data_IF_664371077570
#
_entry.id   IF_664371077570
#
_cell.length_a   1.000
_cell.length_b   1.000
_cell.length_c   1.000
_cell.angle_alpha   90.00
_cell.angle_beta   90.00
_cell.angle_gamma   90.00
#
_symmetry.space_group_name_H-M   'P 1'
#
loop_
_entity.id
_entity.type
_entity.pdbx_description
1 polymer ?
#
# COMPACT_ATOMS: atom_id res chain seq x y z
N UNK A 1 36.17 -10.67 -38.30
CA UNK A 1 34.72 -10.98 -38.30
C UNK A 1 34.20 -10.56 -36.93
N UNK A 2 32.92 -9.28 -37.71
CA UNK A 2 32.28 -8.89 -36.07
C UNK A 2 30.82 -9.13 -36.32
N UNK A 3 30.31 -10.11 -34.80
CA UNK A 3 28.39 -10.50 -34.64
C UNK A 3 28.64 -8.98 -33.93
N UNK A 4 26.93 -9.07 -34.31
CA UNK A 4 26.36 -8.85 -33.27
C UNK A 4 24.88 -9.50 -32.45
N UNK A 5 25.21 -9.25 -31.24
CA UNK A 5 24.44 -9.93 -30.13
C UNK A 5 23.16 -8.85 -30.13
N UNK A 6 21.69 -9.20 -30.30
CA UNK A 6 20.68 -7.88 -30.33
C UNK A 6 19.69 -8.85 -29.33
N UNK A 7 19.12 -7.98 -28.33
CA UNK A 7 17.91 -8.58 -27.39
C UNK A 7 16.96 -9.03 -27.92
N UNK A 8 16.37 -8.54 -28.95
CA UNK A 8 15.01 -8.55 -29.44
C UNK A 8 15.56 -9.53 -31.04
N UNK A 9 14.52 -10.36 -31.17
CA UNK A 9 14.97 -11.16 -33.05
C UNK A 9 14.02 -10.24 -33.78
N UNK A 10 14.49 -10.28 -35.10
CA UNK A 10 13.89 -9.74 -36.23
C UNK A 10 14.59 -8.15 -36.09
N UNK A 11 15.51 -7.73 -35.32
CA UNK A 11 16.02 -6.19 -35.68
C UNK A 11 17.24 -6.55 -36.80
N UNK A 12 17.25 -5.30 -37.27
CA UNK A 12 18.30 -4.81 -38.50
C UNK A 12 19.12 -4.07 -38.58
N UNK A 13 20.52 -4.95 -38.49
CA UNK A 13 22.10 -3.99 -38.37
C UNK A 13 22.62 -3.86 -39.86
N UNK A 14 22.73 -2.22 -39.25
CA UNK A 14 23.30 -1.56 -40.84
C UNK A 14 25.03 -1.21 -40.02
N UNK A 15 25.79 -1.12 -40.93
CA UNK A 15 26.90 -0.79 -40.28
C UNK A 15 27.79 -0.24 -41.61
N UNK A 16 28.88 1.24 -41.22
CA UNK A 16 28.63 1.99 -42.02
C UNK A 16 30.44 2.07 -42.18
N UNK A 17 31.13 2.36 -42.94
CA UNK A 17 32.96 2.73 -42.82
C UNK A 17 33.04 4.42 -42.74
N UNK A 18 34.42 4.25 -42.42
CA UNK A 18 34.67 5.91 -42.55
C UNK A 18 33.98 6.64 -43.27
N UNK A 19 33.25 6.59 -44.47
CA UNK A 19 33.53 7.09 -45.76
C UNK A 19 31.58 7.34 -45.70
N UNK A 20 31.02 6.32 -44.44
CA UNK A 20 30.09 6.55 -44.81
C UNK A 20 28.76 5.69 -45.87
N UNK A 21 30.17 4.58 -45.98
CA UNK A 21 29.37 3.40 -47.28
C UNK A 21 28.55 2.18 -46.53
N UNK A 22 27.87 1.90 -46.68
CA UNK A 22 27.26 0.58 -45.75
C UNK A 22 27.74 -0.67 -46.21
N UNK A 23 28.53 -1.36 -45.45
CA UNK A 23 28.76 -2.96 -45.66
C UNK A 23 28.10 -3.95 -45.43
N UNK A 24 27.88 -4.83 -46.48
CA UNK A 24 27.00 -6.02 -46.52
C UNK A 24 27.75 -7.00 -45.94
N UNK A 25 26.82 -7.53 -44.89
CA UNK A 25 26.92 -8.53 -44.11
C UNK A 25 26.96 -9.91 -44.94
N UNK A 26 27.86 -10.92 -44.18
CA UNK A 26 27.75 -12.20 -44.91
C UNK A 26 26.69 -12.88 -44.66
N UNK A 27 26.25 -14.07 -45.23
CA UNK A 27 24.58 -15.04 -45.45
C UNK A 27 24.18 -15.81 -43.49
N UNK A 28 25.35 -15.26 -43.00
CA UNK A 28 25.23 -15.91 -41.51
C UNK A 28 25.10 -14.62 -40.31
N UNK A 29 24.79 -13.06 -41.13
CA UNK A 29 24.38 -11.76 -40.57
C UNK A 29 25.73 -11.54 -39.62
N UNK A 30 27.19 -12.08 -39.97
CA UNK A 30 28.27 -11.52 -39.33
C UNK A 30 28.77 -10.27 -40.63
N UNK A 31 29.82 -9.63 -40.58
CA UNK A 31 30.63 -8.71 -41.24
C UNK A 31 31.92 -8.91 -41.38
N UNK A 32 32.35 -9.22 -42.43
CA UNK A 32 33.72 -9.57 -42.91
C UNK A 32 34.64 -7.97 -42.96
N UNK A 33 34.98 -7.31 -42.15
CA UNK A 33 36.15 -5.98 -41.84
C UNK A 33 36.93 -6.14 -42.12
N UNK A 34 37.66 -5.33 -42.66
CA UNK A 34 39.15 -4.52 -42.67
C UNK A 34 39.34 -3.57 -41.35
N UNK A 35 40.54 -3.50 -41.15
CA UNK A 35 40.87 -2.94 -40.15
C UNK A 35 40.44 -1.12 -40.13
N UNK A 36 40.03 -0.75 -39.22
CA UNK A 36 39.09 0.72 -39.49
C UNK A 36 38.20 1.23 -38.51
N UNK A 37 37.76 2.16 -38.43
CA UNK A 37 36.75 2.55 -37.38
C UNK A 37 35.40 2.31 -38.90
N UNK A 38 34.28 2.10 -37.68
CA UNK A 38 32.80 2.17 -37.98
C UNK A 38 32.24 1.96 -37.25
N UNK A 39 30.63 2.82 -38.19
CA UNK A 39 29.86 2.95 -37.12
C UNK A 39 28.23 2.15 -37.31
N UNK A 40 27.59 1.74 -36.42
CA UNK A 40 26.43 1.14 -36.83
C UNK A 40 25.26 1.61 -36.16
N UNK A 41 24.32 1.25 -37.34
CA UNK A 41 22.62 1.49 -36.33
C UNK A 41 21.85 0.31 -36.44
N UNK A 42 21.53 0.20 -35.28
CA UNK A 42 20.07 -1.04 -35.52
C UNK A 42 18.96 -0.20 -35.24
N UNK A 43 18.02 -1.05 -36.14
CA UNK A 43 16.84 -0.36 -36.18
C UNK A 43 15.91 -2.22 -35.84
N UNK A 44 14.71 -1.63 -35.23
CA UNK A 44 13.21 -2.89 -35.61
C UNK A 44 12.20 -1.75 -35.13
N UNK A 45 10.82 -2.08 -35.85
CA UNK A 45 10.01 -1.73 -35.47
C UNK A 45 9.39 -1.50 -33.78
N UNK A 46 8.98 -0.36 -33.61
CA UNK A 46 8.18 -0.32 -32.38
C UNK A 46 9.43 -0.38 -31.69
N UNK A 47 10.65 -0.08 -31.91
CA UNK A 47 11.59 0.08 -30.72
C UNK A 47 12.39 1.41 -31.00
N UNK A 48 13.33 1.86 -30.19
CA UNK A 48 14.00 3.28 -30.35
C UNK A 48 15.40 2.64 -31.29
N UNK A 49 15.70 3.46 -32.22
CA UNK A 49 17.26 3.08 -32.73
C UNK A 49 18.24 3.01 -32.09
N UNK A 50 19.26 2.05 -32.19
CA UNK A 50 20.58 2.56 -31.56
C UNK A 50 21.35 2.37 -32.52
N UNK A 51 22.35 3.34 -31.77
CA UNK A 51 23.79 3.92 -33.07
C UNK A 51 24.75 3.76 -31.94
N UNK A 52 25.58 3.53 -32.43
CA UNK A 52 27.36 2.67 -32.04
C UNK A 52 28.33 3.27 -32.97
N UNK A 53 29.42 3.24 -32.15
CA UNK A 53 30.79 2.89 -33.16
C UNK A 53 31.82 1.80 -32.75
N UNK A 54 32.61 1.20 -33.45
CA UNK A 54 33.50 0.57 -33.34
C UNK A 54 34.82 0.39 -33.93
N UNK A 55 35.76 0.21 -33.60
CA UNK A 55 37.36 -0.38 -34.55
C UNK A 55 37.37 -1.71 -34.62
N UNK A 56 38.14 -1.72 -35.47
CA UNK A 56 38.76 -3.12 -35.79
C UNK A 56 39.97 -2.96 -35.97
N UNK A 57 41.10 -3.85 -35.23
CA UNK A 57 42.36 -3.62 -35.34
C UNK A 57 42.99 -5.27 -35.48
N UNK A 58 42.23 -6.15 -36.14
CA UNK A 58 43.08 -7.23 -36.47
C UNK A 58 41.68 -8.51 -36.15
N UNK A 59 41.58 -8.56 -34.65
CA UNK A 59 40.15 -9.51 -33.99
C UNK A 59 38.70 -9.12 -34.28
N UNK A 60 38.21 -10.42 -34.30
CA UNK A 60 37.12 -10.69 -34.38
C UNK A 60 36.41 -9.67 -32.99
N UNK A 61 35.27 -9.40 -32.71
CA UNK A 61 34.56 -9.00 -32.07
C UNK A 61 32.92 -9.27 -32.40
N UNK A 62 32.52 -9.04 -30.81
CA UNK A 62 30.60 -9.65 -30.89
C UNK A 62 30.26 -8.05 -30.11
N UNK A 63 29.39 -7.35 -30.67
CA UNK A 63 28.42 -6.23 -30.63
C UNK A 63 28.01 -6.47 -29.89
N UNK A 64 27.08 -6.30 -28.73
CA UNK A 64 26.04 -6.58 -27.84
C UNK A 64 25.18 -5.27 -27.37
N UNK A 65 24.17 -5.26 -28.42
CA UNK A 65 22.84 -4.33 -28.46
C UNK A 65 21.46 -4.84 -28.03
N UNK A 66 21.43 -3.83 -26.96
CA UNK A 66 19.78 -3.27 -26.52
C UNK A 66 18.90 -2.66 -26.77
N UNK A 67 17.66 -3.12 -27.59
CA UNK A 67 16.65 -2.06 -27.83
C UNK A 67 15.95 -2.34 -26.98
N UNK A 68 15.60 -0.70 -26.94
CA UNK A 68 14.08 -1.10 -26.33
C UNK A 68 12.67 -0.30 -27.13
N UNK A 69 11.49 -0.98 -26.48
CA UNK A 69 10.05 -0.45 -27.23
C UNK A 69 10.27 0.55 -27.14
N UNK A 70 9.34 1.52 -28.00
CA UNK A 70 9.15 2.81 -28.21
C UNK A 70 8.16 2.99 -27.55
N UNK A 71 8.21 4.43 -26.25
CA UNK A 71 7.02 4.52 -25.59
C UNK A 71 6.49 5.64 -26.23
N UNK A 72 5.22 5.60 -26.20
CA UNK A 72 4.65 7.14 -26.08
C UNK A 72 3.56 7.77 -25.22
N UNK A 73 3.90 9.09 -25.20
CA UNK A 73 2.78 9.65 -23.85
C UNK A 73 1.75 9.55 -24.10
N UNK A 74 0.92 9.11 -23.07
CA UNK A 74 -0.58 9.21 -22.87
C UNK A 74 -0.72 10.00 -21.54
N UNK A 75 -1.90 11.23 -22.51
CA UNK A 75 -2.55 11.89 -21.48
C UNK A 75 -3.23 11.01 -20.76
N UNK A 76 -3.64 11.40 -19.09
CA UNK A 76 -4.44 10.79 -18.29
C UNK A 76 -5.42 11.37 -17.55
N UNK A 77 -6.75 11.43 -17.39
CA UNK A 77 -7.13 12.67 -16.49
C UNK A 77 -8.18 11.44 -15.65
N UNK A 78 -8.66 12.17 -14.59
CA UNK A 78 -9.11 11.00 -13.53
C UNK A 78 -9.73 11.75 -12.91
N UNK A 79 -11.32 11.57 -12.65
CA UNK A 79 -12.05 12.27 -12.22
C UNK A 79 -13.03 11.55 -10.81
N UNK A 80 -12.97 11.59 -9.77
CA UNK A 80 -11.73 12.64 -9.09
C UNK A 80 -10.54 12.05 -9.29
N UNK A 81 -9.66 13.58 -9.16
CA UNK A 81 -8.10 13.52 -9.40
C UNK A 81 -7.27 12.04 -8.39
N UNK A 82 -7.85 12.04 -7.12
CA UNK A 82 -7.09 11.33 -6.26
C UNK A 82 -7.36 9.48 -6.62
N UNK A 83 -8.11 9.36 -7.93
CA UNK A 83 -8.74 8.00 -7.81
C UNK A 83 -7.48 7.22 -8.09
N UNK A 84 -7.29 6.08 -8.43
CA UNK A 84 -5.88 4.94 -8.45
C UNK A 84 -6.50 4.64 -9.65
N UNK A 85 -5.41 3.95 -10.67
CA UNK A 85 -5.22 3.83 -11.94
C UNK A 85 -4.25 2.92 -12.15
N UNK A 86 -4.89 1.74 -12.34
CA UNK A 86 -4.16 0.63 -12.68
C UNK A 86 -4.16 0.19 -13.78
N UNK A 87 -2.96 0.28 -15.01
CA UNK A 87 -2.81 -0.17 -16.19
C UNK A 87 -2.46 -1.36 -16.96
N UNK A 88 -3.25 -2.11 -17.66
CA UNK A 88 -2.24 -3.65 -18.03
C UNK A 88 -2.06 -3.76 -19.47
N UNK A 89 -1.01 -4.15 -19.86
CA UNK A 89 -0.92 -4.84 -21.34
C UNK A 89 -2.02 -6.07 -21.51
N UNK A 90 -1.45 -6.52 -22.31
CA UNK A 90 -2.51 -7.76 -23.65
C UNK A 90 -1.71 -9.04 -22.53
N UNK A 91 -0.58 -9.00 -21.86
CA UNK A 91 0.11 -10.44 -21.10
C UNK A 91 -0.03 -9.97 -19.66
N UNK A 92 -1.01 -9.03 -18.82
CA UNK A 92 -1.19 -8.49 -17.83
C UNK A 92 -0.19 -7.68 -16.93
N UNK A 93 0.96 -7.39 -17.73
CA UNK A 93 2.07 -6.80 -17.24
C UNK A 93 1.37 -5.62 -16.72
N UNK A 94 1.68 -4.92 -15.63
CA UNK A 94 1.25 -3.56 -15.41
C UNK A 94 2.17 -2.35 -15.18
N UNK A 95 1.52 -1.24 -15.39
CA UNK A 95 2.07 -0.10 -15.79
C UNK A 95 1.90 0.80 -15.40
N UNK A 96 2.93 2.23 -14.87
CA UNK A 96 2.88 2.84 -13.74
C UNK A 96 3.00 4.24 -14.30
N UNK A 97 2.62 5.56 -14.17
CA UNK A 97 3.79 6.54 -14.54
C UNK A 97 4.51 6.72 -13.85
N UNK A 98 5.11 7.49 -14.18
CA UNK A 98 6.86 7.96 -14.20
C UNK A 98 6.52 9.45 -13.79
N UNK A 99 7.43 9.77 -12.86
CA UNK A 99 7.06 11.66 -12.43
C UNK A 99 5.38 12.18 -12.73
N UNK A 100 4.42 10.80 -12.30
CA UNK A 100 3.52 11.53 -12.71
C UNK A 100 3.08 11.38 -14.44
N UNK A 101 3.99 11.26 -15.46
CA UNK A 101 3.95 10.81 -16.77
C UNK A 101 3.23 9.83 -17.66
N UNK A 102 2.48 9.58 -17.98
CA UNK A 102 2.32 8.01 -18.56
C UNK A 102 3.14 7.69 -19.70
N UNK A 103 3.96 7.09 -20.36
CA UNK A 103 4.36 6.38 -21.64
C UNK A 103 4.18 4.76 -21.94
N UNK A 104 3.97 4.96 -22.81
CA UNK A 104 3.13 3.16 -22.65
C UNK A 104 3.75 2.83 -24.74
N UNK A 105 4.07 1.39 -24.35
CA UNK A 105 4.25 1.19 -25.82
C UNK A 105 2.91 1.22 -26.81
N UNK A 106 2.56 1.11 -28.11
CA UNK A 106 1.42 0.98 -28.75
C UNK A 106 1.20 -0.62 -27.69
N UNK A 107 -0.32 -0.63 -28.50
CA UNK A 107 -1.05 -1.72 -27.77
C UNK A 107 -2.32 -0.99 -27.09
N UNK A 108 -3.24 -2.52 -27.26
CA UNK A 108 -4.58 -2.54 -26.28
C UNK A 108 -4.08 -2.68 -24.65
N UNK A 109 -4.63 -1.77 -23.70
CA UNK A 109 -4.76 -1.85 -22.07
C UNK A 109 -5.88 -2.06 -21.71
N UNK A 110 -6.16 -2.74 -20.72
CA UNK A 110 -7.05 -2.67 -19.87
C UNK A 110 -6.90 -1.77 -18.66
N UNK A 111 -8.04 -0.96 -18.28
CA UNK A 111 -7.93 -0.61 -17.52
C UNK A 111 -8.74 -0.41 -15.59
N UNK A 112 -8.45 -0.16 -15.14
CA UNK A 112 -9.22 -0.14 -13.57
C UNK A 112 -9.07 1.17 -12.56
N UNK A 113 -9.96 1.98 -12.38
CA UNK A 113 -9.83 3.11 -11.74
C UNK A 113 -10.79 2.92 -10.63
N UNK A 114 -10.12 3.16 -9.24
CA UNK A 114 -11.00 2.92 -8.00
C UNK A 114 -10.77 4.62 -7.03
N UNK A 115 -11.85 4.52 -6.06
CA UNK A 115 -11.26 5.29 -5.04
C UNK A 115 -12.75 5.24 -4.08
N UNK A 116 -11.85 5.01 -3.16
CA UNK A 116 -13.26 5.42 -1.47
C UNK A 116 -14.44 5.65 -1.79
N UNK A 117 -15.49 5.45 -1.35
CA UNK A 117 -16.77 5.92 -1.39
C UNK A 117 -17.35 5.96 -3.31
N UNK A 118 -16.57 5.69 -4.14
CA UNK A 118 -16.61 5.75 -5.57
C UNK A 118 -16.78 3.86 -6.31
N UNK A 119 -17.48 3.99 -7.12
CA UNK A 119 -17.63 2.73 -8.42
C UNK A 119 -16.55 2.51 -8.60
N UNK A 120 -16.14 1.61 -8.91
CA UNK A 120 -14.99 1.20 -9.51
C UNK A 120 -15.05 1.65 -10.70
N UNK A 121 -14.81 1.65 -11.85
CA UNK A 121 -14.47 1.84 -13.13
C UNK A 121 -13.03 1.37 -14.09
N UNK A 122 -14.07 0.07 -14.82
CA UNK A 122 -12.97 -0.52 -15.65
C UNK A 122 -13.22 -0.44 -17.20
N UNK A 123 -12.10 -0.61 -18.04
CA UNK A 123 -12.77 -0.44 -19.88
C UNK A 123 -11.14 -0.63 -20.19
N UNK A 124 -11.17 0.18 -21.34
CA UNK A 124 -9.91 -0.45 -22.69
C UNK A 124 -9.09 0.86 -22.88
N UNK A 125 -8.16 0.89 -23.36
CA UNK A 125 -6.82 2.03 -23.86
C UNK A 125 -6.59 1.13 -24.86
N UNK A 126 -6.41 2.20 -26.23
CA UNK A 126 -5.65 1.14 -27.30
C UNK A 126 -4.49 2.86 -27.49
N UNK A 127 -3.26 2.44 -27.50
CA UNK A 127 -2.10 3.26 -27.49
C UNK A 127 -2.19 3.20 -29.39
N UNK A 128 -2.25 4.80 -29.43
CA UNK A 128 -1.77 4.00 -30.94
C UNK A 128 -0.50 5.12 -31.35
N UNK A 129 0.02 5.52 -30.57
CA UNK A 129 1.23 6.56 -30.73
C UNK A 129 1.27 7.88 -30.81
N UNK A 130 0.03 8.43 -31.12
CA UNK A 130 -0.59 10.00 -31.57
C UNK A 130 -1.57 10.40 -30.82
N UNK A 131 -1.16 10.92 -29.79
CA UNK A 131 -2.55 11.69 -29.29
C UNK A 131 -3.01 11.04 -28.23
N UNK A 132 -2.62 9.99 -27.36
CA UNK A 132 -3.73 8.99 -27.06
C UNK A 132 -3.35 9.85 -25.48
N UNK A 133 -5.14 9.38 -24.60
CA UNK A 133 -5.60 9.97 -24.06
C UNK A 133 -6.67 8.89 -23.05
N UNK A 134 -7.01 8.99 -21.82
CA UNK A 134 -8.14 8.19 -21.35
C UNK A 134 -8.37 9.20 -20.07
N UNK A 135 -9.69 9.28 -20.34
CA UNK A 135 -10.40 10.21 -19.16
C UNK A 135 -11.44 9.21 -18.87
N UNK A 136 -11.17 9.05 -17.51
CA UNK A 136 -12.18 7.95 -16.52
C UNK A 136 -12.92 9.08 -15.72
N UNK A 137 -13.89 9.20 -15.69
CA UNK A 137 -14.92 10.16 -14.15
C UNK A 137 -15.62 8.77 -13.56
N UNK A 138 -15.52 8.76 -11.96
CA UNK A 138 -15.84 7.69 -11.17
C UNK A 138 -17.11 8.31 -10.85
N UNK A 139 -18.39 7.40 -10.46
CA UNK A 139 -19.50 7.77 -9.99
C UNK A 139 -19.88 7.36 -8.55
N UNK A 140 -20.05 8.31 -7.80
CA UNK A 140 -20.02 8.27 -6.23
C UNK A 140 -20.85 6.88 -6.23
N UNK A 141 -20.67 5.78 -5.09
CA UNK A 141 -21.29 4.91 -4.37
C UNK A 141 -21.93 4.84 -3.84
N UNK A 142 -23.37 3.76 -3.70
CA UNK A 142 -24.93 3.71 -2.95
C UNK A 142 -23.81 3.84 -1.42
N UNK A 143 -24.25 4.71 -0.57
CA UNK A 143 -24.36 4.99 0.61
C UNK A 143 -25.43 4.51 1.31
N UNK A 144 -25.50 3.84 2.75
CA UNK A 144 -26.13 3.72 3.40
C UNK A 144 -26.13 3.71 5.18
N UNK A 145 -26.71 3.97 5.55
CA UNK A 145 -26.98 4.74 6.85
C UNK A 145 -26.83 3.60 8.01
N UNK A 146 -25.48 3.49 8.65
CA UNK A 146 -25.00 3.01 9.72
C UNK A 146 -25.21 3.75 11.00
N UNK A 147 -26.23 3.48 12.20
CA UNK A 147 -26.22 3.56 13.31
C UNK A 147 -25.77 2.24 14.30
N UNK A 148 -25.08 2.93 16.03
CA UNK A 148 -24.46 2.32 16.82
C UNK A 148 -26.15 2.40 17.96
N UNK A 149 -25.93 1.02 18.34
CA UNK A 149 -26.63 0.63 19.40
C UNK A 149 -26.11 0.32 20.42
N UNK A 150 -25.63 1.01 22.00
CA UNK A 150 -24.69 0.67 22.94
C UNK A 150 -25.60 0.11 24.15
N UNK A 151 -25.27 -0.43 24.49
CA UNK A 151 -26.39 -1.48 25.60
C UNK A 151 -25.18 -2.37 26.60
N UNK A 152 -25.73 -2.31 27.85
CA UNK A 152 -25.04 -3.11 28.94
C UNK A 152 -25.17 -4.44 28.40
N UNK A 153 -24.07 -5.25 28.73
CA UNK A 153 -23.89 -6.93 28.78
C UNK A 153 -24.78 -7.42 29.20
N UNK A 154 -25.06 -7.30 30.68
CA UNK A 154 -25.50 -8.07 31.49
C UNK A 154 -26.96 -8.22 31.36
N UNK A 155 -27.87 -6.99 31.27
CA UNK A 155 -29.54 -6.49 31.01
C UNK A 155 -30.07 -6.29 29.75
N UNK A 156 -29.14 -5.15 28.84
CA UNK A 156 -29.49 -5.13 27.38
C UNK A 156 -29.85 -3.73 27.46
N UNK A 157 -29.71 -3.59 28.83
CA UNK A 157 -30.74 -2.13 28.98
C UNK A 157 -29.64 -0.71 28.06
N UNK A 158 -30.50 -0.49 27.39
CA UNK A 158 -29.67 1.29 26.09
C UNK A 158 -28.65 2.04 27.31
N UNK A 159 -27.48 2.20 26.84
CA UNK A 159 -26.44 3.39 27.14
C UNK A 159 -26.25 4.64 26.28
N UNK A 160 -25.89 5.63 26.66
CA UNK A 160 -25.88 6.92 26.10
C UNK A 160 -24.46 7.99 26.16
N UNK A 161 -24.38 8.55 25.51
CA UNK A 161 -22.65 8.75 25.66
C UNK A 161 -21.50 8.32 25.00
N UNK A 162 -21.58 7.38 24.45
CA UNK A 162 -20.41 6.55 24.11
C UNK A 162 -19.66 7.52 22.85
N UNK A 163 -18.41 7.13 23.19
CA UNK A 163 -17.58 7.55 21.96
C UNK A 163 -17.12 6.73 21.15
N UNK A 164 -17.35 6.94 20.12
CA UNK A 164 -17.88 5.87 18.75
C UNK A 164 -16.53 6.53 17.60
N UNK A 165 -15.78 5.16 17.37
CA UNK A 165 -14.93 5.87 16.24
C UNK A 165 -14.93 4.69 15.28
N UNK A 166 -15.63 4.77 14.25
CA UNK A 166 -15.31 4.41 13.03
C UNK A 166 -14.63 4.22 11.80
N UNK A 167 -13.72 3.38 11.48
CA UNK A 167 -12.71 3.52 10.53
C UNK A 167 -12.68 2.43 9.07
N UNK A 168 -12.22 2.80 8.13
CA UNK A 168 -12.10 2.05 6.81
C UNK A 168 -10.86 1.96 6.32
N UNK A 169 -10.02 0.88 6.03
CA UNK A 169 -8.76 0.89 5.46
C UNK A 169 -7.96 1.64 4.47
N UNK A 170 -8.66 2.41 3.49
CA UNK A 170 -9.04 3.10 2.39
C UNK A 170 -9.30 4.47 2.78
N UNK A 171 -10.37 4.50 3.59
CA UNK A 171 -11.45 5.92 3.47
C UNK A 171 -10.53 6.74 4.88
N UNK A 172 -10.33 6.39 5.81
CA UNK A 172 -9.79 6.65 7.11
C UNK A 172 -10.70 6.63 7.95
N UNK A 173 -10.92 7.55 8.72
CA UNK A 173 -11.84 7.59 10.03
C UNK A 173 -13.11 7.99 9.12
N UNK A 174 -14.45 8.17 9.59
CA UNK A 174 -15.84 7.98 9.44
C UNK A 174 -16.40 9.26 10.66
N UNK A 175 -16.97 10.37 9.96
CA UNK A 175 -17.68 11.12 10.91
C UNK A 175 -19.39 10.71 10.80
N UNK A 176 -19.92 10.80 12.00
CA UNK A 176 -21.13 10.92 12.13
C UNK A 176 -21.98 11.93 12.00
N UNK A 177 -23.48 12.11 10.97
CA UNK A 177 -23.79 13.04 11.11
C UNK A 177 -24.99 12.94 12.47
N UNK A 178 -25.42 13.51 13.26
CA UNK A 178 -26.65 13.20 14.54
C UNK A 178 -26.36 11.79 14.83
N UNK A 179 -25.21 10.92 14.92
CA UNK A 179 -25.21 9.86 15.36
C UNK A 179 -25.67 8.54 14.55
N UNK A 180 -25.37 9.30 12.70
CA UNK A 180 -25.85 8.40 11.56
C UNK A 180 -24.37 8.42 10.72
N UNK A 181 -23.49 7.31 10.54
CA UNK A 181 -22.60 7.04 9.44
C UNK A 181 -23.46 7.04 7.97
N UNK A 182 -23.09 7.67 7.42
CA UNK A 182 -23.78 7.08 5.88
C UNK A 182 -22.23 6.50 5.02
N UNK A 183 -22.04 5.78 4.80
CA UNK A 183 -21.05 4.74 4.37
C UNK A 183 -21.16 3.86 3.15
N UNK A 184 -20.33 3.91 1.86
CA UNK A 184 -20.89 2.67 1.09
C UNK A 184 -20.20 1.55 1.87
N UNK A 185 -20.65 0.85 0.74
CA UNK A 185 -20.21 -0.94 0.78
C UNK A 185 -19.15 -1.01 1.46
N UNK A 186 -18.78 -1.76 2.40
CA UNK A 186 -17.25 -2.26 2.69
C UNK A 186 -17.19 -2.97 3.97
N UNK A 187 -15.80 -3.15 4.81
CA UNK A 187 -15.56 -3.60 5.69
C UNK A 187 -14.79 -2.17 6.85
N UNK A 188 -15.58 -2.07 7.96
CA UNK A 188 -15.61 -1.16 8.86
C UNK A 188 -14.53 -1.94 9.74
N UNK A 189 -13.72 -1.08 10.62
CA UNK A 189 -13.72 -1.30 12.13
C UNK A 189 -14.26 -0.22 12.90
N UNK A 190 -14.53 -0.98 14.09
CA UNK A 190 -15.42 0.61 14.67
C UNK A 190 -14.50 0.16 16.69
N UNK A 191 -14.41 1.34 17.31
CA UNK A 191 -14.20 0.99 18.54
C UNK A 191 -14.94 2.03 19.47
N UNK A 192 -15.26 1.39 20.57
CA UNK A 192 -16.62 2.37 21.51
C UNK A 192 -15.87 2.59 22.84
N UNK A 193 -15.88 3.22 23.63
CA UNK A 193 -15.45 3.93 24.96
C UNK A 193 -16.46 4.66 25.40
N UNK A 194 -17.04 4.22 26.89
CA UNK A 194 -17.64 4.55 27.65
C UNK A 194 -17.26 4.84 29.04
N UNK A 195 -17.63 5.92 30.17
CA UNK A 195 -17.03 6.10 31.19
C UNK A 195 -17.96 4.98 32.09
N UNK A 196 -16.84 4.44 33.06
CA UNK A 196 -17.82 3.33 33.25
C UNK A 196 -17.32 1.76 32.95
N UNK A 197 -17.25 1.91 31.74
CA UNK A 197 -17.60 0.76 31.03
C UNK A 197 -15.78 0.03 30.48
N UNK A 198 -15.70 -1.26 30.39
CA UNK A 198 -14.36 -1.91 28.96
C UNK A 198 -14.55 -1.11 27.49
N UNK A 199 -13.54 -0.58 27.22
CA UNK A 199 -13.50 -0.35 25.78
C UNK A 199 -13.86 -1.66 24.93
N UNK A 200 -14.49 -1.40 24.02
CA UNK A 200 -15.02 -2.40 22.72
C UNK A 200 -14.49 -2.33 21.56
N UNK A 201 -13.60 -3.31 20.84
CA UNK A 201 -13.66 -3.05 19.25
C UNK A 201 -14.11 -3.85 18.54
N UNK A 202 -14.30 -3.61 17.54
CA UNK A 202 -15.04 -4.83 16.36
C UNK A 202 -14.84 -4.33 15.02
N UNK A 203 -15.58 -5.03 14.44
CA UNK A 203 -15.78 -4.85 13.24
C UNK A 203 -17.08 -4.86 12.20
N UNK A 204 -17.55 -4.85 11.91
CA UNK A 204 -19.22 -4.54 10.29
C UNK A 204 -18.86 -4.67 9.25
N UNK A 205 -19.58 -4.64 7.89
CA UNK A 205 -19.91 -4.64 6.50
C UNK A 205 -21.02 -4.27 6.49
N UNK A 206 -21.23 -2.89 5.13
CA UNK A 206 -22.12 -2.48 5.17
C UNK A 206 -22.32 -3.48 3.48
N UNK A 207 -22.99 -3.87 3.25
CA UNK A 207 -23.82 -4.69 1.88
C UNK A 207 -25.09 -4.45 1.08
N UNK A 208 -25.40 -3.13 0.78
CA UNK A 208 -26.44 -2.87 0.07
C UNK A 208 -27.64 -2.51 0.92
N UNK A 209 -27.47 -2.45 2.38
CA UNK A 209 -28.55 -1.78 2.85
C UNK A 209 -28.20 -1.17 4.22
N UNK A 210 -28.82 -0.03 5.27
CA UNK A 210 -29.09 0.40 6.27
C UNK A 210 -28.71 -0.81 7.24
N UNK A 211 -27.55 -0.49 8.36
CA UNK A 211 -27.58 -1.13 9.66
C UNK A 211 -27.41 -0.23 10.33
N UNK A 212 -27.91 -1.34 12.01
CA UNK A 212 -27.55 -0.61 13.02
C UNK A 212 -26.51 -2.02 13.68
N UNK A 213 -25.29 -1.25 14.44
CA UNK A 213 -24.28 -2.21 14.92
C UNK A 213 -24.37 -2.14 16.38
N UNK A 214 -25.11 -3.13 17.30
CA UNK A 214 -25.31 -3.55 18.38
C UNK A 214 -23.80 -4.24 19.00
N UNK A 215 -23.26 -3.17 20.30
CA UNK A 215 -22.30 -2.75 21.18
C UNK A 215 -22.30 -3.14 22.43
N UNK A 216 -22.22 -4.43 22.85
CA UNK A 216 -22.48 -4.76 24.17
C UNK A 216 -21.16 -4.23 25.44
N UNK A 217 -21.52 -3.26 26.47
CA UNK A 217 -20.48 -3.17 26.87
C UNK A 217 -20.76 -3.42 28.48
N UNK A 218 -19.70 -3.97 29.05
CA UNK A 218 -19.50 -4.37 30.43
C UNK A 218 -19.08 -3.39 31.35
N UNK A 219 -19.74 -3.53 32.07
CA UNK A 219 -18.98 -2.54 33.24
C UNK A 219 -17.64 -2.85 34.06
N UNK A 220 -16.95 -1.71 33.82
CA UNK A 220 -15.66 -2.47 34.70
C UNK A 220 -14.72 -0.81 34.05
N UNK A 221 -13.44 -0.47 34.27
CA UNK A 221 -12.45 0.69 34.25
C UNK A 221 -11.61 0.36 33.34
N UNK A 222 -11.26 0.72 32.59
CA UNK A 222 -10.05 1.31 31.36
C UNK A 222 -8.62 1.72 31.74
N UNK A 223 -8.88 2.32 33.29
CA UNK A 223 -7.44 2.78 33.88
C UNK A 223 -6.52 1.36 34.75
N UNK A 224 -5.37 1.54 34.39
CA UNK A 224 -5.04 0.75 34.46
C UNK A 224 -4.92 0.05 35.92
N UNK A 225 -4.64 -1.39 36.16
CA UNK A 225 -4.68 -1.74 37.78
C UNK A 225 -3.26 -1.75 38.20
N UNK A 226 -2.27 -1.45 37.54
CA UNK A 226 -1.05 -1.76 37.45
C UNK A 226 -0.56 -3.04 37.61
N UNK A 227 -1.17 -3.95 36.98
CA UNK A 227 -0.74 -4.90 36.74
C UNK A 227 -0.50 -5.87 34.98
N UNK A 228 -0.15 -6.68 34.59
CA UNK A 228 -0.08 -7.33 33.47
C UNK A 228 -1.09 -8.20 32.77
N UNK A 229 -1.51 -8.25 31.72
CA UNK A 229 -2.72 -9.28 31.66
C UNK A 229 -2.47 -10.91 32.19
N UNK A 230 -2.74 -11.64 32.62
CA UNK A 230 -2.88 -13.55 32.69
C UNK A 230 -2.41 -13.84 31.49
N UNK A 231 -3.20 -13.05 30.44
CA UNK A 231 -3.80 -14.30 29.25
C UNK A 231 -2.71 -12.93 28.09
N UNK A 232 -2.26 -13.60 26.81
CA UNK A 232 -1.76 -12.97 25.31
C UNK A 232 -2.63 -12.29 25.20
N UNK A 233 -2.13 -11.38 24.16
CA UNK A 233 -3.52 -10.04 23.41
C UNK A 233 -3.67 -11.12 22.24
N UNK A 234 -4.61 -11.04 22.09
CA UNK A 234 -5.15 -11.08 20.11
C UNK A 234 -4.36 -10.84 19.45
N UNK A 235 -3.92 -12.43 18.57
CA UNK A 235 -2.86 -11.67 17.28
C UNK A 235 -3.60 -11.43 16.25
N UNK A 236 -3.07 -10.85 15.08
CA UNK A 236 -3.44 -10.78 13.64
C UNK A 236 -1.77 -11.04 12.80
N UNK A 237 -1.93 -11.63 11.45
CA UNK A 237 -0.94 -11.74 10.63
C UNK A 237 -1.55 -11.06 9.51
N UNK A 238 -0.74 -9.87 9.42
CA UNK A 238 -1.04 -8.93 8.12
C UNK A 238 0.22 -8.48 6.79
N UNK A 239 0.06 -8.92 6.15
CA UNK A 239 1.56 -9.21 5.41
C UNK A 239 2.83 -10.10 5.50
N UNK A 240 2.94 -11.18 6.09
CA UNK A 240 3.84 -11.87 7.02
C UNK A 240 4.80 -11.09 8.62
N UNK A 241 3.85 -10.24 8.81
CA UNK A 241 4.07 -9.24 9.91
C UNK A 241 2.98 -10.00 11.15
N UNK A 242 3.55 -10.23 12.39
CA UNK A 242 2.52 -11.11 13.23
C UNK A 242 2.61 -9.75 14.21
N UNK A 243 1.34 -8.76 14.78
CA UNK A 243 0.79 -8.09 15.45
C UNK A 243 0.09 -8.74 16.59
N UNK A 244 0.68 -8.08 18.12
CA UNK A 244 -0.52 -8.38 19.22
C UNK A 244 -1.33 -7.07 19.34
N UNK A 245 -2.97 -7.19 19.50
CA UNK A 245 -3.94 -6.18 19.62
C UNK A 245 -3.70 -5.62 20.70
N UNK A 246 -3.95 -4.42 20.86
CA UNK A 246 -3.62 -4.34 22.31
C UNK A 246 -5.20 -3.53 22.56
N UNK A 247 -5.90 -3.72 23.50
CA UNK A 247 -7.26 -3.37 23.16
C UNK A 247 -7.50 -2.73 25.35
N UNK A 248 -6.50 -3.13 26.04
CA UNK A 248 -6.38 -2.84 27.61
C UNK A 248 -5.00 -2.48 28.06
N UNK A 249 -5.12 -1.69 28.76
CA UNK A 249 -3.57 -1.10 29.90
C UNK A 249 -2.87 -2.51 30.06
N UNK A 250 -3.40 -3.60 30.35
CA UNK A 250 -3.13 -4.66 30.94
C UNK A 250 -2.36 -5.26 29.82
N UNK A 251 -3.02 -5.19 28.82
CA UNK A 251 -2.50 -6.24 27.67
C UNK A 251 -0.86 -5.42 27.59
N UNK A 252 -0.96 -4.27 27.54
CA UNK A 252 0.24 -2.97 26.78
C UNK A 252 1.20 -3.83 28.09
N UNK A 253 0.90 -3.73 29.26
CA UNK A 253 1.60 -3.97 30.51
C UNK A 253 1.88 -5.82 30.03
N UNK A 254 1.89 -6.60 29.95
CA UNK A 254 1.85 -7.91 29.36
C UNK A 254 2.98 -7.79 27.92
N UNK A 255 2.24 -7.27 27.12
CA UNK A 255 3.58 -6.46 25.89
C UNK A 255 4.67 -6.41 26.44
N UNK A 256 4.71 -5.19 27.26
CA UNK A 256 6.06 -4.76 27.98
C UNK A 256 6.77 -5.64 28.80
N UNK A 257 6.09 -6.53 29.16
CA UNK A 257 6.84 -7.81 29.91
C UNK A 257 7.72 -8.62 29.38
N UNK A 258 6.85 -8.88 28.30
CA UNK A 258 7.47 -9.82 27.09
C UNK A 258 8.35 -9.00 26.14
N UNK A 259 8.89 -8.20 26.12
CA UNK A 259 10.15 -7.36 25.56
C UNK A 259 10.92 -6.97 26.79
N UNK A 260 10.37 -6.28 27.95
CA UNK A 260 11.37 -6.93 28.81
C UNK A 260 11.80 -8.11 29.29
N UNK A 261 11.23 -8.87 28.73
CA UNK A 261 12.22 -10.16 29.10
C UNK A 261 12.89 -10.95 28.15
N UNK A 262 12.77 -10.42 27.49
CA UNK A 262 14.08 -10.71 26.28
C UNK A 262 13.06 -11.04 24.53
N UNK A 263 11.98 -11.19 24.88
CA UNK A 263 11.29 -11.10 23.38
C UNK A 263 11.17 -9.69 22.51
N UNK A 264 12.22 -9.43 22.30
CA UNK A 264 12.54 -8.00 21.84
C UNK A 264 12.09 -7.39 20.21
N UNK A 265 11.85 -8.56 19.60
CA UNK A 265 11.38 -8.16 18.04
C UNK A 265 9.70 -8.81 17.90
N UNK A 266 8.94 -8.49 19.18
CA UNK A 266 7.97 -8.32 18.91
C UNK A 266 7.08 -7.28 18.17
N UNK A 267 5.95 -7.40 17.62
CA UNK A 267 5.01 -6.13 17.03
C UNK A 267 3.93 -6.11 17.76
N UNK A 268 3.50 -5.05 18.26
CA UNK A 268 1.68 -4.33 18.77
C UNK A 268 1.47 -3.40 18.31
N UNK A 269 0.00 -3.45 17.99
CA UNK A 269 -1.01 -2.07 17.31
C UNK A 269 -1.99 -1.94 18.48
N UNK A 270 -1.59 -0.83 19.06
CA UNK A 270 -2.90 -0.29 19.78
C UNK A 270 -4.47 0.05 18.87
N UNK A 271 -5.24 -0.58 19.55
CA UNK A 271 -6.57 -0.54 19.07
C UNK A 271 -7.43 0.25 19.69
N UNK A 272 -7.21 0.46 20.60
CA UNK A 272 -8.23 1.63 21.65
C UNK A 272 -7.45 2.96 22.37
N UNK A 273 -7.97 3.61 22.79
CA UNK A 273 -7.33 4.56 23.71
C UNK A 273 -7.11 4.30 25.01
N UNK A 274 -5.61 4.16 25.46
CA UNK A 274 -5.53 3.76 26.96
C UNK A 274 -5.35 4.27 27.82
N UNK A 275 -5.18 4.37 29.29
CA UNK A 275 -5.76 5.42 30.56
C UNK A 275 -4.53 4.19 31.31
N UNK A 276 -3.25 5.01 31.58
CA UNK A 276 -2.41 4.09 32.63
C UNK A 276 -2.58 4.62 33.99
N UNK A 277 -3.04 6.10 34.50
CA UNK A 277 -3.51 6.47 35.35
C UNK A 277 -4.76 7.56 34.94
N UNK A 278 -5.80 7.42 36.20
CA UNK A 278 -6.96 8.61 36.31
C UNK A 278 -6.41 9.94 36.58
N UNK A 279 -7.04 10.98 36.38
CA UNK A 279 -6.89 12.40 36.18
C UNK A 279 -6.84 12.52 38.19
N UNK A 280 -7.87 11.59 38.80
CA UNK A 280 -8.28 11.23 40.19
C UNK A 280 -6.60 11.61 41.02
N UNK A 281 -6.18 9.96 40.88
CA UNK A 281 -4.90 9.44 40.67
C UNK A 281 -4.01 8.77 39.84
N UNK A 282 -3.43 10.14 39.67
CA UNK A 282 -2.15 10.41 38.54
C UNK A 282 -0.89 9.81 38.83
N UNK A 283 -0.25 9.27 39.92
CA UNK A 283 0.18 8.86 39.95
C UNK A 283 -0.07 7.30 40.88
N UNK A 284 -1.01 6.59 40.77
CA UNK A 284 -1.42 5.32 41.06
C UNK A 284 -0.55 3.99 40.75
N UNK A 285 0.10 4.19 39.51
CA UNK A 285 0.55 3.34 38.54
C UNK A 285 1.80 3.80 38.31
N UNK A 286 2.76 3.43 38.66
CA UNK A 286 4.02 3.06 37.81
C UNK A 286 4.46 2.58 36.78
N UNK A 287 4.43 3.15 35.53
CA UNK A 287 4.48 2.70 34.46
C UNK A 287 6.47 2.20 34.39
N UNK A 288 6.54 0.86 33.73
CA UNK A 288 8.66 0.68 34.23
C UNK A 288 8.86 0.65 32.12
N UNK A 289 8.20 1.25 31.28
CA UNK A 289 8.18 1.36 29.95
C UNK A 289 8.21 0.39 28.93
N UNK A 290 8.45 0.07 27.66
CA UNK A 290 8.71 -0.78 27.44
C UNK A 290 10.15 -0.79 26.66
N UNK A 291 11.13 -1.60 26.59
CA UNK A 291 12.15 -2.21 26.62
C UNK A 291 12.98 -1.47 27.72
N UNK A 292 14.10 -2.61 28.02
CA UNK A 292 15.26 -1.78 28.88
C UNK A 292 16.90 -2.39 28.77
N UNK A 293 17.87 -1.50 28.99
CA UNK A 293 19.27 -1.57 28.62
C UNK A 293 19.23 -2.72 27.93
N UNK A 294 18.84 -3.92 28.96
CA UNK A 294 19.45 -5.46 28.81
C UNK A 294 18.45 -6.26 27.40
N UNK A 295 17.17 -5.82 27.32
CA UNK A 295 16.24 -6.22 26.39
C UNK A 295 15.78 -4.79 25.70
N UNK A 296 16.53 -4.16 24.80
CA UNK A 296 16.10 -3.25 24.19
C UNK A 296 15.08 -3.47 22.85
N UNK A 297 14.18 -2.44 22.86
CA UNK A 297 13.07 -2.90 22.16
C UNK A 297 12.98 -2.78 20.51
N UNK A 298 13.39 -3.95 19.57
CA UNK A 298 13.68 -4.13 18.52
C UNK A 298 12.16 -3.81 17.54
N UNK A 299 11.14 -4.61 17.75
CA UNK A 299 10.13 -4.14 17.22
C UNK A 299 9.19 -3.37 16.62
N UNK A 300 8.01 -3.14 16.10
CA UNK A 300 7.52 -2.17 15.80
C UNK A 300 6.18 -2.24 17.21
N UNK A 301 5.46 -0.76 17.62
CA UNK A 301 4.59 -0.82 18.13
C UNK A 301 3.52 0.64 17.41
N UNK A 302 2.75 -0.17 16.94
CA UNK A 302 1.73 1.14 15.88
C UNK A 302 1.20 1.82 17.13
N UNK A 303 0.98 2.71 17.73
CA UNK A 303 -0.37 3.48 17.81
C UNK A 303 -1.53 3.74 17.38
N UNK A 304 -1.31 3.48 15.90
CA UNK A 304 -3.12 3.40 15.25
C UNK A 304 -3.71 4.51 15.43
N UNK A 305 -3.34 5.94 15.36
CA UNK A 305 -4.01 7.12 16.04
C UNK A 305 -5.02 6.88 17.55
N UNK A 306 -4.17 5.88 18.16
CA UNK A 306 -4.61 6.19 19.86
C UNK A 306 -3.79 7.11 20.35
N UNK A 307 -4.25 7.32 21.93
CA UNK A 307 -4.04 8.09 22.91
C UNK A 307 -3.30 6.66 24.11
N UNK A 308 -2.38 6.76 24.87
CA UNK A 308 -1.93 6.49 25.95
C UNK A 308 -1.85 7.84 26.61
N UNK A 309 -2.31 7.95 27.94
CA UNK A 309 -2.83 8.54 28.75
C UNK A 309 -2.45 8.46 30.09
N UNK A 310 -2.29 9.26 30.92
CA UNK A 310 -1.45 8.77 32.72
C UNK A 310 -0.15 8.70 32.72
N UNK A 311 0.75 8.85 32.16
CA UNK A 311 1.82 8.49 31.82
C UNK A 311 2.69 8.70 33.47
N UNK A 312 2.61 7.68 34.36
CA UNK A 312 3.93 8.05 35.26
C UNK A 312 4.90 7.14 35.37
N UNK A 313 6.40 8.08 35.50
CA UNK A 313 7.26 7.31 36.00
C UNK A 313 8.19 8.18 36.89
N UNK A 314 8.86 7.21 37.92
CA UNK A 314 10.31 7.82 38.77
C UNK A 314 11.45 7.32 38.02
N UNK A 315 12.11 8.31 37.81
CA UNK A 315 13.46 8.03 37.48
C UNK A 315 14.32 7.68 39.16
#
# INVERSE_FOLDING_TARGET
IVAFSVNMTGASVHVYDAQNVEQTPEEDGTYRLVSGSYTYLVTRDECDDVTGSFTIDGAGRTITVTLSVRTYPVSVTMTPAEAKLVLRDADGKQWSAVNGAWRLPKGSYTYEASLFGYETASGSLTVTGENDSLSVTLQQAARHNVRFATVKADDGSTLSGADITVTHAEGGEQTAVNGVYSLPDGTYSYAVMLDGYLNVAGSFTVAGKDLTVTVRLEEGSNVWTGKASDTAPETKTENGVTWYLIKTPEELAWFAAKVNGGETAINARIMVNLVLNSTEAPKANRWGGIGKYSAQFGGILDGNGKTISGYYSCD
#
